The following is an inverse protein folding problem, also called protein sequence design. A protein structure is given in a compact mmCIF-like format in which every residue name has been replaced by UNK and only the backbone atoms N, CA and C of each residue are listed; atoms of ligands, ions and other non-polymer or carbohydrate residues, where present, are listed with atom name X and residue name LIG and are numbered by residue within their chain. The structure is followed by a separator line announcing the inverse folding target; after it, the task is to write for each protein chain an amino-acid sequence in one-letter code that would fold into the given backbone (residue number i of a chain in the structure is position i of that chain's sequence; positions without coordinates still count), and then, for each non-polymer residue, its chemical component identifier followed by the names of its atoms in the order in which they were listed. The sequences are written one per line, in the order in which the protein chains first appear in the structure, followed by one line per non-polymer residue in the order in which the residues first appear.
data_IF_154881866875
#
_entry.id   IF_154881866875
#
_cell.length_a   1.000
_cell.length_b   1.000
_cell.length_c   1.000
_cell.angle_alpha   90.00
_cell.angle_beta   90.00
_cell.angle_gamma   90.00
#
_symmetry.space_group_name_H-M   'P 1'
#
loop_
_entity.id
_entity.type
_entity.pdbx_description
1 polymer ?
#
# COMPACT_ATOMS: atom_id res chain seq x y z
N UNK A 1 15.61 39.57 46.85
CA UNK A 1 14.91 39.46 48.22
C UNK A 1 14.12 38.11 47.54
N UNK A 2 13.55 38.05 49.22
CA UNK A 2 12.55 36.62 49.11
C UNK A 2 11.56 36.59 47.90
N UNK A 3 11.26 37.45 47.40
CA UNK A 3 10.01 37.61 46.13
C UNK A 3 10.95 37.40 44.92
N UNK A 4 12.00 37.46 44.63
CA UNK A 4 12.44 37.34 43.49
C UNK A 4 13.37 35.88 43.20
N UNK A 5 13.55 35.26 44.71
CA UNK A 5 13.58 33.64 45.05
C UNK A 5 12.75 32.68 44.50
N UNK A 6 11.01 33.35 44.57
CA UNK A 6 10.19 32.65 44.87
C UNK A 6 9.72 32.65 43.47
N UNK A 7 9.91 33.80 42.56
CA UNK A 7 9.73 33.94 41.01
C UNK A 7 10.78 32.58 40.42
N UNK A 8 11.82 32.55 40.62
CA UNK A 8 12.74 31.67 40.21
C UNK A 8 11.97 30.00 40.35
N UNK A 9 12.12 29.80 41.82
CA UNK A 9 11.13 28.66 42.66
C UNK A 9 9.82 28.25 41.08
N UNK A 10 8.97 29.08 41.78
CA UNK A 10 7.51 28.61 40.68
C UNK A 10 7.99 28.76 38.95
N UNK A 11 8.85 29.13 38.07
CA UNK A 11 9.43 29.47 37.26
C UNK A 11 10.02 27.70 37.04
N UNK A 12 11.04 27.27 37.90
CA UNK A 12 11.40 25.84 37.89
C UNK A 12 10.42 25.21 37.61
N UNK A 13 9.30 25.20 38.72
CA UNK A 13 8.43 23.87 38.73
C UNK A 13 7.64 24.41 37.59
N UNK A 14 7.15 25.37 37.01
CA UNK A 14 6.29 25.14 35.45
C UNK A 14 7.12 24.83 34.58
N UNK A 15 8.60 24.72 34.02
CA UNK A 15 9.51 24.03 33.72
C UNK A 15 9.48 22.52 33.48
N UNK A 16 9.64 22.28 34.42
CA UNK A 16 9.52 20.95 35.48
C UNK A 16 8.01 20.25 34.75
N UNK A 17 6.72 20.69 34.71
CA UNK A 17 6.00 20.49 34.45
C UNK A 17 5.70 20.25 32.74
N UNK A 18 6.36 20.90 32.11
CA UNK A 18 6.26 21.18 30.81
C UNK A 18 7.08 20.12 30.42
N UNK A 19 8.39 19.59 30.85
CA UNK A 19 9.28 18.43 30.33
C UNK A 19 8.01 17.17 30.24
N UNK A 20 8.07 16.97 31.62
CA UNK A 20 6.93 15.84 31.41
C UNK A 20 5.90 16.14 30.54
N UNK A 21 5.31 17.18 30.23
CA UNK A 21 4.09 16.83 28.98
C UNK A 21 4.34 16.61 27.92
N UNK A 22 5.80 17.37 27.35
CA UNK A 22 6.48 16.64 26.25
C UNK A 22 7.17 15.63 26.29
N UNK A 23 7.60 15.47 27.20
CA UNK A 23 7.95 13.37 27.47
C UNK A 23 6.69 12.41 26.66
N UNK A 24 5.86 12.90 27.22
CA UNK A 24 4.29 11.99 27.36
C UNK A 24 4.34 12.07 25.78
N UNK A 25 4.29 13.22 25.36
CA UNK A 25 3.91 13.23 23.68
C UNK A 25 4.90 12.58 22.73
N UNK A 26 5.97 12.58 23.60
CA UNK A 26 7.33 12.14 22.77
C UNK A 26 7.20 10.77 22.65
N UNK A 27 6.53 9.68 23.81
CA UNK A 27 6.39 7.90 24.14
C UNK A 27 5.38 8.20 23.32
N UNK A 28 4.03 8.84 23.03
CA UNK A 28 3.27 8.45 22.40
C UNK A 28 4.17 8.65 20.48
N UNK A 29 4.38 9.38 20.38
CA UNK A 29 5.06 9.31 19.33
C UNK A 29 6.18 7.84 18.96
N UNK A 30 6.64 7.50 19.84
CA UNK A 30 8.03 6.81 20.18
C UNK A 30 6.86 5.66 19.84
N UNK A 31 5.86 4.98 20.97
CA UNK A 31 5.29 3.56 20.69
C UNK A 31 4.50 3.67 19.43
N UNK A 32 3.95 4.60 18.53
CA UNK A 32 3.71 4.71 17.08
C UNK A 32 4.69 4.31 16.51
N UNK A 33 5.93 5.04 16.17
CA UNK A 33 7.08 4.65 15.20
C UNK A 33 7.54 2.76 15.57
N UNK A 34 7.04 2.42 17.09
CA UNK A 34 7.31 0.85 17.11
C UNK A 34 6.51 0.01 16.75
N UNK A 35 5.47 0.38 15.91
CA UNK A 35 4.31 -0.34 15.93
C UNK A 35 4.75 -1.16 14.41
N UNK A 36 5.34 -2.35 15.03
CA UNK A 36 5.71 -3.48 13.61
C UNK A 36 4.65 -3.36 12.92
N UNK A 37 4.95 -3.94 11.45
CA UNK A 37 4.09 -4.05 10.55
C UNK A 37 4.12 -5.92 10.80
N UNK A 38 2.69 -6.31 10.29
CA UNK A 38 2.75 -7.58 10.67
C UNK A 38 3.61 -8.19 9.85
N UNK A 39 4.26 -8.03 8.78
CA UNK A 39 5.32 -8.74 7.97
C UNK A 39 6.73 -8.92 8.47
N UNK A 40 6.89 -7.81 9.66
CA UNK A 40 8.22 -7.35 10.55
C UNK A 40 8.04 -8.71 11.41
N UNK A 41 7.04 -9.17 11.50
CA UNK A 41 7.08 -10.31 12.71
C UNK A 41 7.01 -11.59 12.55
N UNK A 42 7.53 -11.44 11.24
CA UNK A 42 7.67 -12.94 10.71
C UNK A 42 8.90 -13.25 10.49
N UNK A 43 9.71 -13.94 11.00
CA UNK A 43 11.25 -13.94 11.04
C UNK A 43 11.52 -14.82 9.69
N UNK A 44 10.90 -15.94 9.08
CA UNK A 44 11.35 -16.15 7.98
C UNK A 44 10.08 -16.27 7.02
N UNK A 45 10.68 -16.02 5.77
CA UNK A 45 9.49 -15.82 4.75
C UNK A 45 9.83 -17.39 3.51
N UNK A 46 9.05 -17.94 3.22
CA UNK A 46 9.19 -18.80 1.89
C UNK A 46 9.54 -17.94 0.84
N UNK A 47 10.32 -18.39 0.18
CA UNK A 47 10.82 -17.66 -1.43
C UNK A 47 9.56 -17.83 -2.59
N UNK A 48 9.72 -16.82 -3.34
CA UNK A 48 8.69 -17.41 -4.28
C UNK A 48 9.53 -18.06 -5.39
N UNK A 49 8.43 -19.61 -5.54
CA UNK A 49 8.94 -20.25 -6.42
C UNK A 49 9.17 -19.83 -7.80
N UNK A 50 10.17 -19.46 -8.43
CA UNK A 50 10.12 -19.53 -9.88
C UNK A 50 9.34 -20.49 -10.86
N UNK A 51 8.57 -20.07 -11.43
CA UNK A 51 7.78 -21.12 -12.27
C UNK A 51 7.39 -19.80 -13.64
N UNK A 52 7.35 -20.72 -14.53
CA UNK A 52 6.54 -20.63 -16.19
C UNK A 52 5.36 -19.96 -15.87
N UNK A 53 4.63 -20.13 -14.79
CA UNK A 53 3.19 -19.54 -14.87
C UNK A 53 2.73 -19.44 -13.42
N UNK A 54 2.10 -19.20 -12.79
CA UNK A 54 1.58 -18.75 -11.47
C UNK A 54 0.20 -19.17 -11.14
N UNK A 55 -0.35 -20.55 -10.59
CA UNK A 55 -1.54 -20.95 -10.41
C UNK A 55 -2.25 -20.32 -8.93
N UNK A 56 -3.41 -19.26 -8.94
CA UNK A 56 -3.82 -19.17 -7.45
C UNK A 56 -5.22 -19.78 -7.11
N UNK A 57 -5.12 -20.26 -5.91
CA UNK A 57 -6.12 -21.03 -5.19
C UNK A 57 -6.68 -20.51 -3.96
N UNK A 58 -8.19 -20.03 -4.56
CA UNK A 58 -9.40 -19.78 -2.84
C UNK A 58 -9.90 -20.97 -2.63
N UNK A 59 -9.58 -21.27 -1.08
CA UNK A 59 -10.23 -22.65 -0.71
C UNK A 59 -10.66 -21.64 1.11
N UNK A 60 -12.26 -22.06 0.55
CA UNK A 60 -13.07 -21.56 2.00
C UNK A 60 -12.65 -20.23 2.29
N UNK A 61 -12.46 -19.11 1.20
CA UNK A 61 -12.30 -18.03 1.49
C UNK A 61 -13.50 -17.15 1.69
N UNK A 62 -13.63 -16.90 2.96
CA UNK A 62 -14.47 -15.79 3.44
C UNK A 62 -13.80 -14.40 4.20
N UNK A 63 -13.92 -13.47 4.30
CA UNK A 63 -13.84 -12.03 4.70
C UNK A 63 -14.82 -11.09 4.77
N UNK A 64 -14.51 -10.08 6.41
CA UNK A 64 -15.04 -9.61 6.52
C UNK A 64 -14.05 -8.17 7.06
N UNK A 65 -14.53 -6.90 6.32
CA UNK A 65 -14.01 -6.01 7.07
C UNK A 65 -13.72 -5.52 8.49
N UNK A 66 -12.43 -4.80 9.31
CA UNK A 66 -12.83 -4.70 10.72
C UNK A 66 -13.72 -3.97 10.98
N UNK A 67 -14.26 -4.31 11.83
CA UNK A 67 -16.02 -3.44 12.80
C UNK A 67 -17.15 -3.74 11.73
N UNK A 68 -17.50 -4.50 10.78
CA UNK A 68 -18.26 -5.08 9.77
C UNK A 68 -18.55 -6.67 10.59
N UNK A 69 -20.05 -6.60 10.39
CA UNK A 69 -20.21 -7.81 10.70
C UNK A 69 -20.95 -9.00 9.88
N UNK A 70 -21.00 -8.41 8.22
CA UNK A 70 -21.32 -8.78 7.21
C UNK A 70 -19.93 -9.10 6.65
N UNK A 71 -20.20 -10.24 6.10
CA UNK A 71 -19.35 -11.02 5.15
C UNK A 71 -19.14 -10.40 3.54
N UNK A 72 -17.68 -9.85 3.50
CA UNK A 72 -17.54 -8.90 1.99
C UNK A 72 -17.63 -10.13 0.97
N UNK A 73 -16.90 -11.03 1.26
CA UNK A 73 -17.00 -12.76 0.85
C UNK A 73 -17.34 -13.57 1.73
N UNK A 74 -17.59 -14.88 1.03
CA UNK A 74 -18.34 -16.27 1.84
C UNK A 74 -18.16 -17.14 1.04
N UNK A 75 -17.33 -18.09 1.77
CA UNK A 75 -16.86 -19.27 0.75
C UNK A 75 -16.94 -19.38 -0.23
N UNK A 76 -15.82 -18.96 -0.84
CA UNK A 76 -15.34 -18.47 -2.00
C UNK A 76 -14.01 -19.66 -2.41
N UNK A 77 -14.55 -20.69 -3.01
CA UNK A 77 -13.61 -21.16 -3.99
C UNK A 77 -13.49 -21.20 -5.41
N UNK A 78 -12.46 -20.90 -6.07
CA UNK A 78 -11.85 -20.60 -7.22
C UNK A 78 -10.37 -20.79 -7.35
N UNK A 79 -10.18 -21.69 -8.87
CA UNK A 79 -9.00 -21.90 -9.49
C UNK A 79 -8.68 -21.24 -10.43
N UNK A 80 -7.35 -20.43 -10.86
CA UNK A 80 -7.04 -20.03 -11.69
C UNK A 80 -5.55 -19.48 -11.93
N UNK A 81 -5.16 -19.63 -13.47
CA UNK A 81 -3.31 -19.40 -13.43
C UNK A 81 -3.54 -17.96 -14.19
N UNK A 82 -1.88 -17.96 -14.20
CA UNK A 82 -1.35 -16.77 -14.88
C UNK A 82 -1.24 -16.75 -16.02
N UNK A 83 -1.68 -15.93 -16.92
CA UNK A 83 -2.01 -15.77 -18.63
C UNK A 83 -3.85 -16.07 -18.33
N UNK A 84 -4.41 -16.39 -17.72
CA UNK A 84 -5.61 -16.35 -18.39
C UNK A 84 -6.68 -15.31 -18.04
N UNK A 85 -7.49 -15.06 -18.82
CA UNK A 85 -8.53 -13.86 -19.19
C UNK A 85 -9.84 -14.20 -17.95
N UNK A 86 -9.44 -13.99 -16.71
CA UNK A 86 -10.57 -13.93 -15.81
C UNK A 86 -11.56 -12.97 -15.88
N UNK A 87 -13.07 -12.21 -15.84
CA UNK A 87 -13.34 -11.65 -16.33
C UNK A 87 -14.76 -11.89 -14.60
N UNK A 88 -14.44 -11.01 -13.77
CA UNK A 88 -15.45 -10.98 -12.39
C UNK A 88 -16.51 -9.57 -12.27
N UNK A 89 -17.90 -10.38 -12.47
CA UNK A 89 -19.05 -10.02 -12.75
C UNK A 89 -19.62 -9.88 -11.53
N UNK A 90 -20.21 -8.85 -11.15
CA UNK A 90 -21.75 -9.00 -10.10
C UNK A 90 -22.25 -7.06 -10.23
N UNK A 91 -23.00 -7.72 -8.83
CA UNK A 91 -23.32 -5.85 -8.26
C UNK A 91 -22.62 -5.08 -7.45
N UNK A 92 -22.78 -3.80 -7.74
CA UNK A 92 -22.21 -2.96 -6.48
C UNK A 92 -22.26 -3.84 -5.06
N UNK A 93 -21.50 -3.92 -4.54
CA UNK A 93 -21.22 -4.42 -3.50
C UNK A 93 -21.20 -6.04 -3.40
N UNK A 94 -21.44 -6.92 -4.69
CA UNK A 94 -20.92 -8.21 -4.20
C UNK A 94 -19.21 -8.41 -3.95
N UNK A 95 -18.28 -7.79 -3.73
CA UNK A 95 -16.94 -8.15 -3.38
C UNK A 95 -16.40 -8.28 -4.32
N UNK A 96 -16.33 -7.74 -5.42
CA UNK A 96 -15.28 -7.66 -6.66
C UNK A 96 -13.82 -7.05 -6.44
N UNK A 97 -14.17 -6.03 -5.74
CA UNK A 97 -12.90 -4.92 -5.45
C UNK A 97 -12.08 -5.76 -4.03
N UNK A 98 -12.70 -6.07 -3.17
CA UNK A 98 -12.32 -7.37 -2.13
C UNK A 98 -11.61 -8.75 -2.69
N UNK A 99 -11.76 -9.18 -3.39
CA UNK A 99 -11.49 -10.31 -4.40
C UNK A 99 -10.11 -10.06 -4.47
N UNK A 100 -10.32 -8.70 -5.66
CA UNK A 100 -8.83 -8.38 -6.17
C UNK A 100 -8.33 -8.15 -4.73
N UNK A 101 -8.20 -7.37 -3.60
CA UNK A 101 -7.41 -6.80 -2.76
C UNK A 101 -6.98 -7.91 -2.01
N UNK A 102 -7.70 -9.00 -1.92
CA UNK A 102 -7.15 -10.35 -1.18
C UNK A 102 -6.15 -11.39 -1.85
N UNK A 103 -6.37 -11.07 -3.15
CA UNK A 103 -5.73 -11.73 -4.11
C UNK A 103 -4.05 -11.15 -4.19
N UNK A 104 -4.10 -9.44 -4.10
CA UNK A 104 -3.02 -8.55 -4.38
C UNK A 104 -2.32 -8.61 -2.13
N UNK A 105 -2.94 -9.64 -1.73
CA UNK A 105 -2.98 -9.57 -0.73
C UNK A 105 -2.34 -8.22 0.72
N UNK A 106 -3.72 -7.20 0.16
CA UNK A 106 -3.67 -6.06 0.94
C UNK A 106 -4.61 -6.08 1.93
N UNK A 107 -5.35 -7.21 2.37
CA UNK A 107 -5.77 -7.59 3.54
C UNK A 107 -5.90 -9.07 3.53
N UNK A 108 -5.56 -9.63 4.80
CA UNK A 108 -5.81 -11.35 4.86
C UNK A 108 -6.94 -11.26 5.35
N UNK A 109 -6.90 -13.03 4.73
CA UNK A 109 -8.34 -13.45 5.08
C UNK A 109 -9.28 -13.90 6.62
N UNK A 110 -10.53 -13.56 6.55
CA UNK A 110 -10.94 -13.96 7.94
C UNK A 110 -10.75 -15.33 8.22
N UNK A 111 -11.41 -16.49 6.84
CA UNK A 111 -11.58 -17.60 7.00
C UNK A 111 -10.89 -18.22 5.59
N UNK A 112 -10.30 -19.34 5.57
CA UNK A 112 -10.18 -20.10 4.77
C UNK A 112 -8.36 -19.73 4.31
N UNK A 113 -7.97 -19.99 3.29
CA UNK A 113 -6.42 -19.91 2.37
C UNK A 113 -6.46 -19.14 1.19
N UNK A 114 -5.78 -18.26 0.42
CA UNK A 114 -4.86 -18.06 -0.77
C UNK A 114 -3.59 -18.72 -0.88
N UNK A 115 -3.53 -19.86 -1.89
CA UNK A 115 -2.61 -20.65 -1.85
C UNK A 115 -2.18 -19.88 -3.86
N UNK A 116 -0.84 -19.68 -3.50
CA UNK A 116 0.15 -19.49 -4.94
C UNK A 116 1.04 -20.67 -5.12
N UNK A 117 0.53 -21.25 -6.13
CA UNK A 117 1.33 -22.44 -6.39
C UNK A 117 1.32 -23.55 -5.13
N UNK A 118 0.60 -23.37 -4.01
CA UNK A 118 0.06 -24.49 -3.56
C UNK A 118 0.32 -23.97 -2.40
N UNK A 119 1.46 -23.35 -1.87
CA UNK A 119 1.75 -22.72 -1.16
C UNK A 119 0.63 -21.40 -0.52
N UNK A 120 0.48 -21.33 0.88
CA UNK A 120 0.08 -19.76 1.38
C UNK A 120 0.51 -18.75 1.46
N UNK A 121 -0.42 -17.81 0.74
CA UNK A 121 0.41 -16.14 -0.13
C UNK A 121 0.53 -15.49 1.62
N UNK A 122 0.31 -15.46 2.90
CA UNK A 122 0.56 -15.34 4.04
C UNK A 122 2.11 -15.58 4.17
N UNK A 123 2.65 -17.05 3.73
CA UNK A 123 4.02 -17.30 4.12
C UNK A 123 5.43 -16.55 3.28
N UNK A 124 5.16 -16.16 1.97
CA UNK A 124 5.63 -15.00 1.41
C UNK A 124 6.15 -13.82 1.82
N UNK A 125 7.52 -13.36 1.52
CA UNK A 125 7.56 -11.93 1.67
C UNK A 125 7.02 -11.11 0.76
N UNK A 126 5.97 -10.31 1.55
CA UNK A 126 4.63 -9.39 0.79
C UNK A 126 5.62 -8.42 -0.05
N UNK A 127 6.36 -8.12 -0.49
CA UNK A 127 7.11 -7.29 -1.32
C UNK A 127 7.87 -7.79 -2.49
N UNK A 128 8.10 -9.01 -2.17
CA UNK A 128 8.39 -9.82 -2.81
C UNK A 128 7.24 -10.06 -3.60
N UNK A 129 5.98 -10.59 -3.23
CA UNK A 129 4.85 -11.38 -3.63
C UNK A 129 4.12 -10.05 -4.48
N UNK A 130 3.83 -8.84 -3.67
CA UNK A 130 3.76 -7.62 -4.92
C UNK A 130 4.15 -8.04 -6.49
N UNK A 131 5.88 -7.97 -6.46
CA UNK A 131 6.09 -8.21 -7.80
C UNK A 131 5.41 -8.73 -8.58
N UNK A 132 4.68 -9.69 -8.35
CA UNK A 132 4.19 -10.75 -9.05
C UNK A 132 2.67 -10.02 -9.79
N UNK A 133 2.62 -8.95 -9.39
CA UNK A 133 0.88 -7.96 -9.70
C UNK A 133 1.42 -6.43 -10.38
N UNK A 134 0.87 -6.09 -11.11
CA UNK A 134 0.79 -5.22 -12.25
C UNK A 134 -0.59 -4.30 -12.09
N UNK A 135 -1.04 -4.16 -10.67
CA UNK A 135 -3.02 -3.69 -10.50
C UNK A 135 -2.90 -2.04 -11.00
N UNK A 136 -3.69 -2.66 -11.57
CA UNK A 136 -4.43 -0.92 -12.09
C UNK A 136 -5.91 -0.76 -11.72
N UNK A 137 -6.33 -0.04 -10.57
CA UNK A 137 -7.12 0.68 -10.13
C UNK A 137 -8.07 1.17 -10.54
N UNK A 138 -9.33 1.42 -10.36
CA UNK A 138 -10.48 2.13 -10.75
C UNK A 138 -10.12 3.66 -10.43
N UNK A 139 -10.00 3.83 -9.35
CA UNK A 139 -9.34 5.48 -8.54
C UNK A 139 -8.13 5.86 -8.44
N UNK A 140 -7.65 6.60 -9.27
CA UNK A 140 -6.23 6.73 -9.54
C UNK A 140 -5.84 7.89 -9.09
N UNK A 141 -5.40 8.05 -7.99
CA UNK A 141 -4.88 9.36 -7.49
C UNK A 141 -3.67 9.81 -8.19
N UNK A 142 -3.45 10.92 -9.45
CA UNK A 142 -2.48 12.41 -9.55
C UNK A 142 -1.96 13.18 -8.75
N UNK A 143 -0.74 12.90 -8.33
CA UNK A 143 0.34 13.47 -7.61
C UNK A 143 0.70 15.16 -7.93
N UNK A 144 0.73 15.92 -7.15
CA UNK A 144 1.34 17.19 -7.32
C UNK A 144 2.79 17.20 -7.72
N UNK A 145 3.21 16.18 -8.28
CA UNK A 145 4.13 15.83 -9.03
C UNK A 145 4.76 16.36 -10.59
N UNK A 146 5.99 16.20 -11.25
CA UNK A 146 6.12 16.15 -12.99
C UNK A 146 5.33 14.49 -13.34
N UNK A 147 5.29 15.00 -14.72
CA UNK A 147 4.67 13.56 -15.25
C UNK A 147 5.67 12.49 -15.13
N UNK A 148 6.65 12.22 -15.27
CA UNK A 148 7.98 11.39 -15.09
C UNK A 148 7.64 10.94 -13.99
N UNK A 149 7.43 11.86 -12.46
CA UNK A 149 7.71 10.69 -11.31
C UNK A 149 6.28 10.17 -11.58
N UNK A 150 5.19 10.72 -11.34
CA UNK A 150 3.55 9.61 -11.46
C UNK A 150 3.76 8.69 -12.15
N UNK A 151 4.39 8.57 -12.95
CA UNK A 151 4.51 7.33 -14.05
C UNK A 151 5.67 6.35 -13.54
N UNK A 152 6.94 6.96 -12.66
CA UNK A 152 7.92 6.27 -12.29
C UNK A 152 7.80 5.81 -10.99
N UNK A 153 6.96 6.73 -10.40
CA UNK A 153 6.71 6.64 -8.89
C UNK A 153 8.50 6.43 -8.08
N UNK A 154 9.30 7.22 -9.00
CA UNK A 154 10.51 7.88 -8.12
C UNK A 154 10.59 9.18 -8.45
N UNK A 155 11.45 9.50 -7.94
CA UNK A 155 11.85 10.83 -8.16
C UNK A 155 12.90 11.71 -9.21
N UNK A 156 12.55 12.49 -10.66
CA UNK A 156 12.76 13.44 -11.25
C UNK A 156 14.02 12.94 -11.39
N UNK A 157 15.09 12.69 -10.09
CA UNK A 157 16.47 12.34 -10.93
C UNK A 157 17.04 10.84 -10.88
N UNK A 158 15.77 10.47 -10.12
CA UNK A 158 16.21 8.45 -10.56
C UNK A 158 15.41 7.92 -11.66
N UNK A 159 14.82 9.08 -12.31
CA UNK A 159 13.44 8.50 -13.41
C UNK A 159 14.06 8.03 -14.63
N UNK A 160 14.08 7.11 -15.24
CA UNK A 160 14.31 7.28 -16.81
C UNK A 160 13.58 7.52 -17.28
N UNK A 161 13.60 8.67 -17.77
CA UNK A 161 12.37 9.65 -18.53
C UNK A 161 12.53 9.25 -19.97
N UNK A 162 13.22 8.31 -20.47
CA UNK A 162 12.75 7.65 -21.64
C UNK A 162 12.03 6.44 -21.50
N UNK A 163 12.38 5.78 -20.68
CA UNK A 163 11.77 4.54 -20.56
C UNK A 163 10.16 5.19 -19.56
N UNK A 164 10.02 5.98 -18.81
CA UNK A 164 8.67 6.32 -18.66
C UNK A 164 8.00 6.83 -20.26
N UNK A 165 8.47 7.93 -20.80
CA UNK A 165 7.82 8.48 -22.29
C UNK A 165 7.71 7.30 -22.97
N UNK A 166 8.17 6.51 -23.01
CA UNK A 166 7.88 5.05 -24.42
C UNK A 166 7.09 4.26 -23.80
N UNK A 167 6.76 4.57 -22.40
CA UNK A 167 5.53 3.37 -21.89
C UNK A 167 4.38 4.50 -21.80
N UNK A 168 4.34 5.67 -22.20
CA UNK A 168 3.60 6.48 -22.27
C UNK A 168 2.43 6.33 -23.33
N UNK A 169 3.21 6.41 -24.34
CA UNK A 169 3.19 6.19 -25.83
C UNK A 169 2.93 4.58 -26.18
N UNK A 170 3.09 3.99 -25.87
CA UNK A 170 2.48 2.73 -25.33
C UNK A 170 0.72 2.22 -25.19
N UNK A 171 1.21 2.76 -24.45
CA UNK A 171 -0.38 3.66 -23.99
C UNK A 171 -1.70 4.45 -24.15
N UNK A 172 -0.98 5.04 -25.72
CA UNK A 172 -1.89 5.40 -26.34
C UNK A 172 -1.77 7.33 -25.62
N UNK A 173 -0.84 7.45 -25.22
CA UNK A 173 -0.92 9.10 -24.98
C UNK A 173 0.00 9.82 -25.22
N UNK A 174 0.64 9.55 -26.21
CA UNK A 174 1.67 10.18 -27.30
C UNK A 174 1.58 11.77 -27.74
N UNK A 175 0.02 11.51 -28.09
CA UNK A 175 -0.41 13.11 -28.56
C UNK A 175 -0.91 13.73 -27.48
N UNK A 176 -0.66 13.36 -26.14
CA UNK A 176 -1.35 14.11 -24.67
C UNK A 176 0.08 14.74 -24.22
N UNK A 177 1.08 14.38 -24.33
CA UNK A 177 2.49 14.30 -24.05
C UNK A 177 3.12 14.90 -25.08
N UNK A 178 2.94 14.97 -26.39
CA UNK A 178 3.41 16.27 -27.27
C UNK A 178 2.89 17.72 -27.27
N UNK A 179 1.52 17.69 -26.84
CA UNK A 179 0.68 18.57 -26.22
C UNK A 179 1.15 19.65 -24.76
N UNK A 180 1.91 18.52 -24.03
CA UNK A 180 2.14 19.28 -22.95
C UNK A 180 3.38 20.33 -22.91
N UNK A 181 3.36 21.33 -22.05
CA UNK A 181 4.23 22.47 -22.44
C UNK A 181 5.61 22.14 -21.92
N UNK A 182 5.89 20.82 -21.34
CA UNK A 182 7.63 20.75 -21.14
C UNK A 182 7.70 19.05 -21.37
N UNK A 183 6.86 18.47 -21.80
CA UNK A 183 6.55 17.35 -22.24
C UNK A 183 6.40 16.28 -21.08
N UNK A 184 7.03 15.31 -20.82
CA UNK A 184 7.25 14.35 -19.51
C UNK A 184 7.47 14.68 -18.17
N UNK A 185 8.06 16.40 -18.07
CA UNK A 185 8.51 17.42 -17.08
C UNK A 185 7.37 18.21 -16.68
N UNK A 186 6.17 18.23 -16.80
CA UNK A 186 4.96 18.79 -17.01
C UNK A 186 4.35 18.44 -15.61
N UNK A 187 4.32 19.71 -14.72
CA UNK A 187 3.76 19.63 -13.63
C UNK A 187 2.38 18.76 -13.48
N UNK A 188 1.80 18.22 -13.15
CA UNK A 188 0.59 17.56 -12.80
C UNK A 188 -0.78 18.00 -12.67
N UNK A 189 -0.47 18.55 -11.41
CA UNK A 189 -1.48 19.46 -10.49
C UNK A 189 -0.30 21.14 -10.41
N UNK A 190 -1.52 22.00 -10.31
CA UNK A 190 -1.00 23.32 -10.19
C UNK A 190 -1.87 23.56 -8.36
N UNK A 191 -0.43 23.42 -7.35
CA UNK A 191 -0.49 23.77 -6.07
C UNK A 191 -0.97 25.21 -6.10
#
# INVERSE_FOLDING_TARGET
SAITFSMYVSQFLQSLGGMREHSAKTDDFRSYMDIKNADELQEKHTPIPKADGYTFEFRNVSFRYKGQETYALKNLNLTFSAGQRLAVVGLNGAGKSTFIKLLLRLYDVTEGQILCNGIDIREFDRNEYFKLFSPAFQEVEVFAFPLCENVSMQLTENTDKQKAEKFLRAAGMGDKLDKLPKGIDTQMLKV
#
